data_IF_922938695218
#
_entry.id   IF_922938695218
#
_cell.length_a   1.000
_cell.length_b   1.000
_cell.length_c   1.000
_cell.angle_alpha   90.00
_cell.angle_beta   90.00
_cell.angle_gamma   90.00
#
_symmetry.space_group_name_H-M   'P 1'
#
loop_
_entity.id
_entity.type
_entity.pdbx_description
1 polymer ?
#
# COMPACT_ATOMS: atom_id res chain seq x y z
N UNK A 1 -9.41 -0.44 6.22
CA UNK A 1 -8.08 -0.77 5.02
C UNK A 1 -7.43 0.23 5.26
N UNK A 2 -7.82 1.82 5.46
CA UNK A 2 -7.19 3.26 5.20
C UNK A 2 -6.23 2.99 6.60
N UNK A 3 -6.69 3.15 7.91
CA UNK A 3 -6.52 2.92 8.81
C UNK A 3 -5.14 2.06 9.17
N UNK A 4 -4.75 0.79 8.80
CA UNK A 4 -3.59 -0.38 8.53
C UNK A 4 -2.83 0.49 7.52
N UNK A 5 -3.03 1.10 6.34
CA UNK A 5 -2.10 1.11 5.33
C UNK A 5 -1.71 2.78 5.72
N UNK A 6 -2.20 3.38 6.63
CA UNK A 6 -1.66 4.84 7.21
C UNK A 6 0.08 5.19 7.01
N UNK A 7 0.96 4.14 7.53
CA UNK A 7 2.49 4.16 7.29
C UNK A 7 2.46 4.47 5.93
N UNK A 8 2.07 3.97 5.00
CA UNK A 8 2.66 4.40 3.44
C UNK A 8 1.55 5.15 3.05
N UNK A 9 0.52 5.57 3.65
CA UNK A 9 -0.22 6.68 2.97
C UNK A 9 0.17 8.17 3.39
N UNK A 10 -0.40 9.14 2.62
CA UNK A 10 -0.40 10.44 3.30
C UNK A 10 -1.19 10.90 4.21
N UNK A 11 -2.17 9.78 4.85
CA UNK A 11 -2.79 9.11 6.24
C UNK A 11 -2.03 9.90 7.31
N UNK A 12 -2.06 10.79 7.99
CA UNK A 12 -1.51 10.84 9.28
C UNK A 12 -1.72 10.02 11.01
N UNK A 13 -0.83 8.98 10.86
CA UNK A 13 -1.02 8.01 12.02
C UNK A 13 -1.52 8.34 12.99
N UNK A 14 -0.84 9.36 13.25
CA UNK A 14 -1.17 10.43 14.78
C UNK A 14 -1.89 11.21 14.75
N UNK A 15 -3.66 10.85 14.27
CA UNK A 15 -4.50 11.67 14.75
C UNK A 15 -4.85 10.86 15.58
N UNK A 16 -4.63 11.14 17.37
CA UNK A 16 -5.07 10.36 17.84
C UNK A 16 -6.26 11.53 18.31
N UNK A 17 -7.62 10.60 18.10
CA UNK A 17 -9.01 11.37 18.37
C UNK A 17 -9.17 11.48 19.76
N UNK A 18 -8.16 12.22 20.80
CA UNK A 18 -8.07 12.52 21.58
C UNK A 18 -8.05 13.97 20.70
N UNK A 19 -9.60 13.71 21.26
CA UNK A 19 -10.19 15.62 20.95
C UNK A 19 -9.42 15.96 22.26
N UNK A 20 -8.22 16.59 21.56
CA UNK A 20 -7.77 17.96 22.42
C UNK A 20 -8.71 18.99 22.72
N UNK A 21 -9.03 19.07 23.98
CA UNK A 21 -11.00 19.52 23.78
C UNK A 21 -11.22 20.76 22.97
N UNK A 22 -11.96 20.19 21.72
CA UNK A 22 -11.43 21.07 20.89
C UNK A 22 -12.87 22.45 21.42
N UNK A 23 -12.30 23.37 21.44
CA UNK A 23 -12.93 24.51 21.89
C UNK A 23 -14.30 25.14 21.18
N UNK A 24 -14.00 24.55 19.68
CA UNK A 24 -15.48 24.57 18.57
C UNK A 24 -14.95 22.95 17.44
N UNK A 25 -16.19 22.78 17.32
CA UNK A 25 -16.53 21.11 16.18
C UNK A 25 -15.58 21.89 15.27
N UNK A 26 -15.53 22.83 14.42
CA UNK A 26 -15.02 23.14 13.15
C UNK A 26 -13.40 23.57 13.42
N UNK A 27 -13.04 23.29 14.43
CA UNK A 27 -11.28 23.82 14.93
C UNK A 27 -10.71 22.81 14.09
N UNK A 28 -9.15 23.41 13.14
CA UNK A 28 -8.58 22.14 12.72
C UNK A 28 -7.30 21.75 13.27
N UNK A 29 -7.66 20.84 12.51
CA UNK A 29 -6.50 19.01 13.32
C UNK A 29 -5.01 19.86 13.01
N UNK A 30 -4.12 19.65 14.01
CA UNK A 30 -2.61 19.91 13.69
C UNK A 30 -2.34 18.47 13.22
N UNK A 31 -1.80 18.74 12.18
CA UNK A 31 -0.96 17.80 11.67
C UNK A 31 0.47 17.26 12.49
N UNK A 32 0.89 15.76 12.41
CA UNK A 32 1.82 15.53 13.19
C UNK A 32 3.48 15.87 12.50
N UNK A 33 4.30 15.73 13.10
CA UNK A 33 5.76 15.77 12.36
C UNK A 33 5.91 14.66 11.57
N UNK A 34 5.61 13.45 11.80
CA UNK A 34 5.63 12.52 10.59
C UNK A 34 4.70 12.87 9.16
N UNK A 35 3.14 13.42 9.58
CA UNK A 35 2.87 14.19 8.39
C UNK A 35 3.28 14.85 7.61
N UNK A 36 4.01 15.93 7.86
CA UNK A 36 4.50 16.89 7.74
C UNK A 36 6.22 16.48 6.73
N UNK A 37 6.81 15.25 7.35
CA UNK A 37 7.48 14.91 6.86
C UNK A 37 7.30 14.25 5.21
N UNK A 38 6.04 13.47 5.51
CA UNK A 38 6.00 12.87 4.28
C UNK A 38 5.28 13.33 3.27
N UNK A 39 4.81 14.73 3.27
CA UNK A 39 4.00 15.51 2.94
C UNK A 39 5.17 16.64 2.37
N UNK A 40 6.16 16.68 2.75
CA UNK A 40 7.47 17.50 1.90
C UNK A 40 8.63 16.58 1.44
N UNK A 41 8.69 15.52 1.71
CA UNK A 41 9.89 14.31 1.10
C UNK A 41 8.89 13.52 0.08
N UNK A 42 7.61 13.36 0.18
CA UNK A 42 7.03 12.10 -0.52
C UNK A 42 7.78 10.95 -0.39
N UNK A 43 8.25 10.63 0.69
CA UNK A 43 8.39 9.39 1.32
C UNK A 43 8.62 8.72 2.67
N UNK A 44 8.30 7.37 2.76
CA UNK A 44 8.17 6.87 3.93
C UNK A 44 9.52 7.14 4.73
N UNK A 45 9.27 6.87 6.19
CA UNK A 45 10.82 6.81 7.11
C UNK A 45 11.31 5.56 6.38
N UNK A 46 10.80 4.62 5.95
CA UNK A 46 11.25 3.24 5.19
C UNK A 46 11.89 3.47 3.44
N UNK A 47 12.02 4.81 3.28
CA UNK A 47 12.24 5.50 2.15
C UNK A 47 11.43 4.92 1.10
N UNK A 48 10.27 4.18 0.94
CA UNK A 48 9.34 4.39 -0.11
C UNK A 48 8.07 5.04 -0.88
N UNK A 49 8.03 5.81 -2.08
CA UNK A 49 7.12 6.37 -2.38
C UNK A 49 5.82 6.55 -1.27
N UNK A 50 5.66 7.99 -1.15
CA UNK A 50 4.32 8.27 -0.39
C UNK A 50 3.06 8.05 -1.19
N UNK A 51 1.79 6.93 -0.94
CA UNK A 51 0.91 6.99 -2.04
C UNK A 51 -0.71 7.44 -1.39
N UNK A 52 -1.28 7.99 -2.28
CA UNK A 52 -2.43 8.23 -1.97
C UNK A 52 -3.36 7.13 -1.93
N UNK A 53 -4.64 6.58 -1.30
CA UNK A 53 -4.90 4.86 -1.60
C UNK A 53 -5.45 4.84 -3.10
N UNK A 54 -6.09 5.85 -3.78
CA UNK A 54 -6.12 5.11 -5.11
C UNK A 54 -5.18 5.04 -5.81
N UNK A 55 -3.65 5.63 -5.44
CA UNK A 55 -2.79 5.12 -6.90
C UNK A 55 -2.13 3.86 -5.87
N UNK A 56 -2.16 3.60 -4.47
CA UNK A 56 -2.01 2.43 -3.61
C UNK A 56 -3.16 1.02 -4.32
N UNK A 57 -4.13 1.57 -4.62
CA UNK A 57 -5.06 0.73 -5.23
C UNK A 57 -4.25 0.34 -6.56
N UNK A 58 -4.24 1.05 -7.69
CA UNK A 58 -3.89 0.94 -8.54
C UNK A 58 -2.49 0.37 -8.70
N UNK A 59 -1.38 0.33 -7.66
CA UNK A 59 -0.29 -0.05 -7.94
C UNK A 59 -0.60 -1.83 -7.49
N UNK A 60 -1.21 -2.02 -6.29
CA UNK A 60 -1.16 -3.43 -6.05
C UNK A 60 -2.47 -4.40 -6.95
N UNK A 61 -3.21 -3.39 -7.79
CA UNK A 61 -3.75 -4.33 -9.16
C UNK A 61 -3.15 -4.67 -10.03
N UNK A 62 -1.19 -4.44 -10.03
CA UNK A 62 -0.91 -4.98 -11.12
C UNK A 62 -0.31 -6.71 -10.63
N UNK A 63 -0.70 -7.01 -9.28
CA UNK A 63 -0.40 -8.26 -8.70
C UNK A 63 -1.78 -9.30 -9.26
N UNK A 64 -1.31 -10.19 -10.05
CA UNK A 64 -2.08 -10.41 -11.12
C UNK A 64 -1.92 -12.42 -11.28
N UNK A 65 -2.87 -13.21 -11.41
CA UNK A 65 -2.43 -14.28 -11.70
C UNK A 65 -2.76 -14.45 -13.19
N UNK A 66 -1.50 -14.61 -13.38
CA UNK A 66 -1.52 -14.86 -15.15
C UNK A 66 -1.33 -16.21 -16.27
N UNK A 67 -1.89 -16.44 -16.97
CA UNK A 67 -1.88 -18.16 -17.67
C UNK A 67 -1.25 -17.64 -18.27
N UNK A 68 -0.29 -18.88 -18.63
CA UNK A 68 0.42 -18.88 -19.62
C UNK A 68 0.37 -20.14 -20.72
N UNK A 69 0.30 -20.16 -22.05
CA UNK A 69 -0.20 -20.55 -22.91
C UNK A 69 0.81 -20.92 -23.98
N UNK A 70 1.94 -21.88 -24.01
CA UNK A 70 2.86 -22.23 -25.44
C UNK A 70 2.37 -23.54 -25.46
N UNK A 71 2.68 -23.25 -27.10
CA UNK A 71 2.17 -23.96 -27.99
C UNK A 71 3.61 -24.48 -28.90
N UNK A 72 4.50 -25.16 -27.87
CA UNK A 72 5.83 -26.00 -28.49
C UNK A 72 5.18 -26.84 -29.47
N UNK A 73 6.82 -27.24 -29.85
CA UNK A 73 7.04 -28.20 -31.00
C UNK A 73 6.53 -29.73 -31.03
N UNK A 74 6.27 -30.23 -29.29
CA UNK A 74 6.54 -31.82 -28.91
C UNK A 74 5.26 -31.78 -28.09
N UNK A 75 4.66 -30.69 -26.95
CA UNK A 75 3.31 -30.04 -26.27
C UNK A 75 3.44 -29.29 -26.63
N UNK A 76 1.85 -28.97 -25.88
CA UNK A 76 0.85 -27.67 -25.64
C UNK A 76 1.08 -27.59 -23.93
N UNK A 77 1.82 -26.49 -23.80
CA UNK A 77 2.43 -26.41 -22.34
C UNK A 77 1.11 -24.91 -21.73
N UNK A 78 0.51 -25.69 -20.43
CA UNK A 78 -0.78 -24.40 -19.80
C UNK A 78 -0.01 -24.41 -18.38
N UNK A 79 0.46 -22.76 -17.76
CA UNK A 79 0.40 -23.03 -16.05
C UNK A 79 0.17 -21.67 -15.74
N UNK A 80 0.17 -21.65 -14.55
CA UNK A 80 -0.23 -20.38 -13.88
C UNK A 80 0.68 -19.40 -13.18
N UNK A 81 1.05 -18.29 -13.52
CA UNK A 81 1.65 -17.75 -12.94
C UNK A 81 1.42 -16.69 -11.72
N UNK A 82 1.41 -16.17 -10.62
CA UNK A 82 0.98 -14.83 -9.77
C UNK A 82 2.21 -14.12 -9.75
N UNK A 83 2.24 -12.69 -10.18
CA UNK A 83 2.82 -11.53 -10.70
C UNK A 83 3.95 -11.39 -8.71
N UNK A 84 4.95 -11.54 -8.95
CA UNK A 84 5.88 -11.28 -7.37
C UNK A 84 5.78 -9.96 -7.34
N UNK A 85 5.19 -9.98 -5.60
CA UNK A 85 5.15 -8.03 -5.14
C UNK A 85 6.61 -7.60 -5.19
N UNK A 86 6.38 -6.49 -5.62
CA UNK A 86 7.37 -5.31 -5.66
C UNK A 86 7.59 -5.13 -3.86
N UNK A 87 8.41 -4.38 -3.43
CA UNK A 87 9.06 -4.35 -1.87
C UNK A 87 7.61 -3.52 -1.51
N UNK A 88 7.23 -2.58 -1.93
CA UNK A 88 6.40 -1.83 -1.59
C UNK A 88 5.17 -2.42 -1.45
N UNK A 89 4.03 -3.17 -2.23
CA UNK A 89 3.50 -4.08 -2.55
C UNK A 89 3.32 -5.09 -1.18
N UNK A 90 4.65 -5.61 -1.00
CA UNK A 90 4.51 -6.10 0.26
C UNK A 90 4.14 -6.03 1.50
N UNK A 91 5.01 -4.72 1.21
CA UNK A 91 4.58 -3.94 2.71
C UNK A 91 3.01 -3.59 2.93
N UNK A 92 2.26 -3.60 2.03
CA UNK A 92 1.26 -3.25 2.29
C UNK A 92 -0.07 -4.21 2.25
N UNK A 93 0.15 -5.58 1.85
CA UNK A 93 0.19 -6.80 2.15
C UNK A 93 0.33 -6.97 3.24
N UNK A 94 1.62 -6.68 4.28
CA UNK A 94 1.73 -7.27 5.21
C UNK A 94 0.96 -6.15 6.01
N UNK A 95 1.01 -5.15 5.88
CA UNK A 95 0.00 -4.18 6.78
C UNK A 95 -1.63 -4.44 6.60
N UNK A 96 -2.19 -5.21 6.00
CA UNK A 96 -3.34 -5.61 5.92
C UNK A 96 -3.22 -6.96 6.37
N UNK A 97 -2.48 -7.99 6.80
CA UNK A 97 -2.40 -9.02 7.10
C UNK A 97 -3.06 -9.80 5.82
N UNK A 98 -2.24 -9.64 4.51
CA UNK A 98 -2.62 -10.67 3.52
C UNK A 98 -1.84 -11.67 3.07
N UNK A 99 -1.53 -12.83 2.86
CA UNK A 99 -0.79 -13.50 2.76
C UNK A 99 -0.70 -13.82 1.35
N UNK A 100 0.11 -13.88 0.10
CA UNK A 100 0.18 -13.89 -0.98
C UNK A 100 1.14 -15.14 -1.06
N UNK A 101 0.70 -16.19 -1.49
CA UNK A 101 1.61 -17.57 -1.82
C UNK A 101 1.63 -17.55 -3.60
N UNK A 102 2.70 -16.75 -3.71
CA UNK A 102 3.66 -16.49 -5.17
C UNK A 102 4.29 -18.20 -5.49
N UNK A 103 3.38 -18.55 -6.81
CA UNK A 103 4.20 -19.39 -7.49
C UNK A 103 5.20 -19.54 -8.49
N UNK A 104 6.15 -19.84 -7.51
CA UNK A 104 7.75 -19.61 -8.63
C UNK A 104 7.85 -20.07 -10.01
#
# INVERSE_FOLDING_TARGET
MRKALAPILFDDEKVTVELEEKSSVVAPFKRSKQARSKAATKKTSEKFPVHSFRTLMADLATIVKNKFHSNGLEAALTFEKITQPTPLQRKALDLLDVSLICTQ
#
